data_IF_317331608465
#
_entry.id   IF_317331608465
#
_cell.length_a   1.000
_cell.length_b   1.000
_cell.length_c   1.000
_cell.angle_alpha   90.00
_cell.angle_beta   90.00
_cell.angle_gamma   90.00
#
_symmetry.space_group_name_H-M   'P 1'
#
loop_
_entity.id
_entity.type
_entity.pdbx_description
1 polymer ?
#
# COMPACT_ATOMS: atom_id res chain seq x y z
N UNK A 1 -47.73 45.14 47.22
CA UNK A 1 -47.64 46.30 47.18
C UNK A 1 -46.34 46.19 48.36
N UNK A 2 -45.46 47.58 48.13
CA UNK A 2 -44.39 47.89 48.89
C UNK A 2 -43.23 47.20 48.83
N UNK A 3 -41.73 47.38 48.70
CA UNK A 3 -40.69 47.24 48.16
C UNK A 3 -39.63 47.05 49.51
N UNK A 4 -38.46 46.42 49.32
CA UNK A 4 -37.44 47.09 49.57
C UNK A 4 -36.98 47.43 51.07
N UNK A 5 -35.50 46.93 51.58
CA UNK A 5 -34.32 46.34 51.11
C UNK A 5 -33.68 46.00 52.27
N UNK A 6 -32.53 45.11 51.98
CA UNK A 6 -30.92 45.42 53.01
C UNK A 6 -30.71 45.43 54.35
N UNK A 7 -29.82 44.19 54.76
CA UNK A 7 -28.46 44.99 55.01
C UNK A 7 -27.63 43.55 55.69
N UNK A 8 -25.90 43.94 55.11
CA UNK A 8 -24.64 43.36 55.30
C UNK A 8 -24.16 43.82 56.75
N UNK A 9 -23.70 42.48 56.84
CA UNK A 9 -22.54 42.85 57.71
C UNK A 9 -21.51 41.61 58.18
N UNK A 10 -20.76 41.96 57.48
CA UNK A 10 -19.48 41.29 58.00
C UNK A 10 -18.58 41.26 59.03
N UNK A 11 -18.29 40.54 60.27
CA UNK A 11 -16.71 40.30 60.67
C UNK A 11 -16.42 39.16 61.26
N UNK A 12 -15.47 38.95 60.51
CA UNK A 12 -14.19 38.03 61.61
C UNK A 12 -14.62 37.52 62.50
N UNK A 13 -13.31 36.12 62.10
CA UNK A 13 -12.70 36.21 63.01
C UNK A 13 -12.07 34.70 63.19
N UNK A 14 -10.85 34.12 62.70
CA UNK A 14 -9.78 33.33 62.84
C UNK A 14 -9.82 32.59 63.92
N UNK A 15 -10.20 31.19 64.13
CA UNK A 15 -9.38 30.28 65.23
C UNK A 15 -8.87 29.16 64.62
N UNK A 16 -7.56 29.06 64.27
CA UNK A 16 -6.93 27.86 63.98
C UNK A 16 -6.72 26.50 65.03
N UNK A 17 -7.42 25.08 64.58
CA UNK A 17 -6.80 24.19 64.71
C UNK A 17 -6.11 23.34 63.87
N UNK A 18 -4.92 22.74 64.66
CA UNK A 18 -4.40 21.64 63.44
C UNK A 18 -5.13 20.74 63.36
N UNK A 19 -5.00 19.96 61.40
CA UNK A 19 -5.15 19.25 61.48
C UNK A 19 -4.33 18.48 60.90
N UNK A 20 -3.96 17.04 60.98
CA UNK A 20 -2.94 16.30 60.69
C UNK A 20 -2.54 15.70 59.54
N UNK A 21 -1.13 15.72 59.38
CA UNK A 21 -0.27 15.86 57.74
C UNK A 21 -0.53 14.03 57.57
N UNK A 22 -1.67 13.59 56.86
CA UNK A 22 -1.70 12.12 56.70
C UNK A 22 -2.78 11.44 55.82
N UNK A 23 -3.57 12.62 55.21
CA UNK A 23 -4.58 12.39 53.45
C UNK A 23 -4.03 13.62 52.39
N UNK A 24 -3.56 13.65 52.20
CA UNK A 24 -3.02 14.34 51.21
C UNK A 24 -2.48 14.00 49.76
N UNK A 25 -1.55 12.80 50.09
CA UNK A 25 -1.33 11.79 49.08
C UNK A 25 -1.78 10.35 48.63
N UNK A 26 -3.39 11.05 48.03
CA UNK A 26 -4.52 10.00 47.38
C UNK A 26 -5.55 10.60 46.98
N UNK A 27 -5.64 11.38 46.76
CA UNK A 27 -6.67 12.33 45.94
C UNK A 27 -6.08 12.92 44.59
N UNK A 28 -4.93 12.47 44.27
CA UNK A 28 -4.40 12.96 43.02
C UNK A 28 -4.14 12.22 41.74
N UNK A 29 -4.80 10.98 42.01
CA UNK A 29 -4.64 10.43 40.67
C UNK A 29 -6.49 9.83 40.73
N UNK A 30 -7.62 10.03 40.31
CA UNK A 30 -8.69 9.41 40.34
C UNK A 30 -9.53 10.64 40.26
N UNK A 31 -9.13 11.51 39.20
CA UNK A 31 -10.58 12.40 38.39
C UNK A 31 -9.61 13.30 36.94
N UNK A 32 -9.62 12.04 35.64
CA UNK A 32 -10.90 12.22 34.98
C UNK A 32 -10.82 14.06 34.34
N UNK A 33 -10.83 14.23 33.33
CA UNK A 33 -11.40 14.90 32.23
C UNK A 33 -10.43 14.71 31.00
N UNK A 34 -11.11 13.97 29.92
CA UNK A 34 -12.41 14.19 28.59
C UNK A 34 -11.42 14.78 27.65
N UNK A 35 -11.08 13.39 26.84
CA UNK A 35 -11.71 14.33 25.42
C UNK A 35 -11.15 15.48 24.44
N UNK A 36 -9.73 15.18 24.21
CA UNK A 36 -9.88 15.44 22.37
C UNK A 36 -10.52 14.37 21.83
N UNK A 37 -11.87 14.46 21.33
CA UNK A 37 -12.32 13.78 20.62
C UNK A 37 -11.30 14.40 18.94
N UNK A 38 -10.14 14.48 18.67
CA UNK A 38 -10.45 14.11 17.40
C UNK A 38 -10.95 13.12 16.78
N UNK A 39 -11.91 13.77 15.76
CA UNK A 39 -12.33 12.27 14.96
C UNK A 39 -11.84 11.80 14.22
N UNK A 40 -10.85 10.48 14.77
CA UNK A 40 -9.97 9.63 14.16
C UNK A 40 -11.12 8.58 14.12
N UNK A 41 -10.48 7.73 12.61
CA UNK A 41 -11.02 6.80 12.26
C UNK A 41 -10.91 5.50 13.71
N UNK A 42 -12.04 4.51 13.65
CA UNK A 42 -11.26 3.18 14.59
C UNK A 42 -11.59 3.40 15.92
N UNK A 43 -12.26 2.28 17.01
CA UNK A 43 -12.30 2.38 17.93
C UNK A 43 -11.15 1.60 18.60
N UNK A 44 -10.47 1.81 19.34
CA UNK A 44 -9.48 0.65 19.74
C UNK A 44 -10.25 -0.59 20.52
N UNK A 45 -10.75 -1.49 20.18
CA UNK A 45 -10.82 -3.34 20.92
C UNK A 45 -10.23 -3.75 21.69
N UNK A 46 -8.71 -3.21 21.26
CA UNK A 46 -7.58 -4.47 22.41
C UNK A 46 -6.16 -3.53 22.07
N UNK A 47 -5.46 -3.41 23.38
CA UNK A 47 -4.74 -2.91 23.56
C UNK A 47 -3.69 -3.45 24.35
N UNK A 48 -1.95 -4.02 24.38
CA UNK A 48 -2.13 -4.95 25.33
C UNK A 48 -0.31 -3.99 24.95
N UNK A 49 0.56 -3.75 26.14
CA UNK A 49 1.89 -3.73 26.76
C UNK A 49 2.71 -4.47 27.50
N UNK A 50 3.32 -5.80 26.77
CA UNK A 50 4.17 -6.48 27.46
C UNK A 50 5.78 -6.07 27.67
N UNK A 51 6.22 -6.73 28.69
CA UNK A 51 7.72 -6.56 28.91
C UNK A 51 8.70 -7.59 28.43
N UNK A 52 8.71 -7.48 27.10
CA UNK A 52 9.46 -9.30 26.36
C UNK A 52 10.86 -9.34 26.37
N UNK A 53 12.01 -9.98 27.18
CA UNK A 53 12.71 -10.08 26.87
C UNK A 53 13.67 -11.24 26.33
N UNK A 54 14.74 -12.04 26.85
CA UNK A 54 15.30 -12.98 25.98
C UNK A 54 14.75 -14.37 26.13
N UNK A 55 13.43 -14.49 27.58
CA UNK A 55 12.75 -15.69 27.38
C UNK A 55 11.73 -15.89 26.29
N UNK A 56 11.92 -15.10 25.21
CA UNK A 56 10.62 -14.94 24.31
C UNK A 56 8.98 -14.27 24.79
N UNK A 57 8.01 -14.15 24.75
CA UNK A 57 6.86 -13.88 25.07
C UNK A 57 5.48 -14.47 23.61
N UNK A 58 4.54 -13.96 24.75
CA UNK A 58 3.52 -13.43 23.55
C UNK A 58 2.45 -12.03 23.84
N UNK A 59 2.09 -11.61 22.84
CA UNK A 59 1.25 -10.36 22.91
C UNK A 59 -0.07 -10.92 22.33
N UNK A 60 -1.58 -10.73 22.92
CA UNK A 60 -2.38 -11.10 21.71
C UNK A 60 -3.80 -10.79 22.29
N UNK A 61 -5.11 -10.56 21.50
CA UNK A 61 -6.27 -10.88 21.65
C UNK A 61 -7.07 -11.96 21.44
N UNK A 62 -7.75 -12.69 22.50
CA UNK A 62 -8.63 -13.82 22.33
C UNK A 62 -10.05 -13.19 21.33
N UNK A 63 -10.06 -11.70 21.55
CA UNK A 63 -11.28 -11.76 21.36
C UNK A 63 -11.57 -11.35 19.77
N UNK A 64 -10.31 -10.73 19.59
CA UNK A 64 -9.95 -10.30 17.99
C UNK A 64 -9.41 -11.17 17.31
N UNK A 65 -8.60 -12.37 18.12
CA UNK A 65 -8.26 -13.18 17.24
C UNK A 65 -6.81 -12.74 16.72
N UNK A 66 -6.23 -12.21 17.24
CA UNK A 66 -4.84 -11.54 16.74
C UNK A 66 -3.52 -12.43 17.93
N UNK A 67 -2.43 -12.53 17.33
CA UNK A 67 -1.35 -12.82 18.51
C UNK A 67 -0.32 -12.57 17.59
N UNK A 68 0.59 -12.36 18.62
CA UNK A 68 2.41 -12.02 18.00
C UNK A 68 3.08 -12.64 19.27
N UNK A 69 3.63 -13.69 18.65
CA UNK A 69 4.45 -15.10 19.46
C UNK A 69 5.72 -14.37 19.26
N UNK A 70 7.29 -13.83 19.98
CA UNK A 70 8.36 -13.79 20.03
C UNK A 70 9.21 -14.68 20.49
N UNK A 71 10.19 -15.41 19.49
CA UNK A 71 10.70 -16.60 20.25
C UNK A 71 11.58 -16.38 21.24
N UNK A 72 12.00 -17.73 22.01
CA UNK A 72 13.50 -17.59 22.99
C UNK A 72 14.94 -16.70 22.26
N UNK A 73 15.33 -15.94 22.57
CA UNK A 73 16.74 -15.53 22.43
C UNK A 73 16.27 -14.26 20.98
N UNK A 74 14.78 -13.99 20.84
CA UNK A 74 15.01 -13.19 19.58
C UNK A 74 15.01 -11.76 20.14
N UNK A 75 15.24 -11.59 21.32
CA UNK A 75 15.16 -10.01 21.99
C UNK A 75 16.83 -10.03 22.67
N UNK A 76 17.87 -9.43 22.91
CA UNK A 76 18.65 -9.31 23.34
C UNK A 76 18.79 -8.82 25.20
N UNK A 77 17.74 -7.94 25.08
CA UNK A 77 17.09 -7.10 26.74
C UNK A 77 16.17 -6.86 26.93
N UNK A 78 14.98 -7.01 27.76
CA UNK A 78 13.79 -6.59 28.28
C UNK A 78 13.73 -5.27 27.43
N UNK A 79 12.54 -5.08 26.78
CA UNK A 79 11.97 -4.12 25.96
C UNK A 79 9.93 -4.25 25.79
N UNK A 80 9.74 -2.92 25.61
CA UNK A 80 7.94 -2.81 25.66
C UNK A 80 7.84 -3.74 24.40
N UNK A 81 6.72 -4.16 24.03
CA UNK A 81 6.22 -4.31 22.82
C UNK A 81 4.66 -4.40 22.80
N UNK A 82 4.06 -3.60 22.33
CA UNK A 82 2.66 -2.97 22.38
C UNK A 82 1.91 -3.47 20.71
N UNK A 83 0.70 -4.05 21.45
CA UNK A 83 -0.12 -4.82 20.38
C UNK A 83 -1.32 -3.89 20.56
N UNK A 84 -1.97 -3.25 19.29
CA UNK A 84 -2.55 -2.23 19.15
C UNK A 84 -3.64 -2.86 18.01
N UNK A 85 -5.34 -3.49 18.74
CA UNK A 85 -6.12 -3.61 17.61
C UNK A 85 -7.39 -2.68 17.90
N UNK A 86 -7.49 -2.26 16.66
CA UNK A 86 -8.78 -1.56 16.52
C UNK A 86 -9.89 -1.99 15.38
N UNK A 87 -11.08 -0.98 15.63
CA UNK A 87 -12.24 -1.49 15.20
C UNK A 87 -12.33 -1.76 13.84
N UNK A 88 -11.76 -1.31 13.23
CA UNK A 88 -11.86 -0.93 11.41
C UNK A 88 -10.55 -0.66 11.18
N UNK A 89 -9.93 -1.00 9.84
CA UNK A 89 -9.03 -0.68 9.15
C UNK A 89 -8.59 0.86 8.55
N UNK A 90 -7.79 1.74 8.43
CA UNK A 90 -7.82 2.72 7.77
C UNK A 90 -8.12 2.91 6.95
N UNK A 91 -9.31 4.09 6.14
CA UNK A 91 -9.72 4.03 5.18
C UNK A 91 -8.94 3.40 3.61
N UNK A 92 -7.58 3.95 3.77
CA UNK A 92 -7.16 4.02 2.71
C UNK A 92 -6.28 3.01 2.22
N UNK A 93 -6.85 1.58 3.19
CA UNK A 93 -6.41 0.13 2.88
C UNK A 93 -7.71 -0.30 2.49
N UNK A 94 -8.72 0.46 2.53
CA UNK A 94 -10.14 -0.09 1.68
C UNK A 94 -10.03 0.44 0.45
N UNK A 95 -9.85 -0.51 -0.42
CA UNK A 95 -9.59 -0.17 -1.90
C UNK A 95 -10.14 -1.25 -2.21
N UNK A 96 -11.45 -0.83 -3.43
CA UNK A 96 -11.60 -1.88 -4.37
C UNK A 96 -10.28 -3.07 -4.75
N UNK A 97 -11.33 -4.14 -4.96
CA UNK A 97 -10.15 -5.37 -5.43
C UNK A 97 -9.91 -6.08 -4.05
N UNK A 98 -9.64 -6.16 -3.22
CA UNK A 98 -9.55 -6.71 -1.70
C UNK A 98 -9.97 -6.96 -0.55
N UNK A 99 -10.36 -8.47 -0.25
CA UNK A 99 -11.17 -8.51 1.12
C UNK A 99 -9.83 -8.51 1.73
N UNK A 100 -10.23 -7.63 3.01
CA UNK A 100 -9.07 -6.91 4.23
C UNK A 100 -10.05 -7.61 4.88
N UNK A 101 -8.87 -8.00 6.27
CA UNK A 101 -9.60 -8.07 7.39
C UNK A 101 -10.23 -6.89 7.69
N UNK A 102 -11.14 -7.20 9.02
CA UNK A 102 -11.87 -5.66 9.04
C UNK A 102 -11.47 -4.98 9.91
N UNK A 103 -10.18 -5.64 11.05
CA UNK A 103 -9.78 -4.76 12.27
C UNK A 103 -8.39 -4.07 11.68
N UNK A 104 -7.93 -3.13 11.78
CA UNK A 104 -6.55 -2.57 12.29
C UNK A 104 -5.77 -3.43 13.37
N UNK A 105 -4.49 -3.74 13.28
CA UNK A 105 -4.13 -4.53 13.61
C UNK A 105 -2.34 -3.19 13.58
N UNK A 106 -1.67 -3.19 14.67
CA UNK A 106 -0.62 -2.21 15.22
C UNK A 106 0.26 -2.83 16.20
N UNK A 107 1.49 -3.27 15.82
CA UNK A 107 2.79 -4.07 16.12
C UNK A 107 3.65 -2.47 16.92
N UNK A 108 3.85 -2.70 17.75
CA UNK A 108 5.08 -1.18 18.15
C UNK A 108 6.39 -2.11 19.59
N UNK A 109 7.46 -1.89 18.59
CA UNK A 109 8.50 -2.61 18.73
C UNK A 109 9.90 -1.93 18.91
N UNK A 110 11.24 -2.03 19.68
CA UNK A 110 12.03 -1.85 19.39
C UNK A 110 13.20 -2.39 18.37
N UNK A 111 13.12 -1.98 17.14
CA UNK A 111 14.18 -2.90 16.62
C UNK A 111 15.64 -3.05 16.92
N UNK A 112 16.00 -2.10 17.42
CA UNK A 112 17.65 -2.34 18.21
C UNK A 112 17.52 -3.50 19.25
N UNK A 113 16.75 -3.78 19.87
CA UNK A 113 16.69 -4.51 20.79
C UNK A 113 16.85 -5.84 20.49
N UNK A 114 16.32 -6.62 18.83
CA UNK A 114 16.38 -8.02 18.26
C UNK A 114 18.01 -8.20 18.18
N UNK A 115 17.61 -9.26 18.40
CA UNK A 115 19.29 -10.61 17.69
C UNK A 115 18.64 -10.70 16.27
N UNK A 116 20.03 -10.84 15.77
CA UNK A 116 20.10 -11.06 14.12
C UNK A 116 19.01 -12.31 13.84
N UNK A 117 19.01 -12.80 14.55
CA UNK A 117 18.18 -14.42 14.10
C UNK A 117 17.02 -14.00 14.66
N UNK A 118 16.14 -13.03 15.31
CA UNK A 118 15.12 -12.83 15.81
C UNK A 118 14.01 -13.34 14.61
N UNK A 119 13.36 -13.60 15.28
CA UNK A 119 11.84 -14.24 14.59
C UNK A 119 10.66 -14.02 15.09
N UNK A 120 9.88 -12.71 15.05
CA UNK A 120 8.02 -13.21 15.30
C UNK A 120 7.31 -13.62 14.61
N UNK A 121 6.28 -14.55 14.92
CA UNK A 121 5.46 -14.83 14.32
C UNK A 121 4.21 -14.29 14.74
N UNK A 122 3.51 -14.11 13.63
CA UNK A 122 1.85 -13.19 13.71
C UNK A 122 1.02 -13.94 13.21
N UNK A 123 -0.23 -13.98 13.89
CA UNK A 123 -1.17 -14.98 13.28
C UNK A 123 -2.46 -13.92 13.52
N UNK A 124 -3.14 -13.52 12.05
CA UNK A 124 -3.95 -12.70 12.21
C UNK A 124 -5.02 -13.43 11.16
N UNK A 125 -6.47 -12.99 11.31
CA UNK A 125 -7.47 -13.67 10.55
C UNK A 125 -7.72 -12.84 9.03
N UNK A 126 -8.36 -13.58 8.48
CA UNK A 126 -8.16 -13.39 7.13
C UNK A 126 -9.79 -13.46 6.45
N UNK A 127 -10.41 -12.62 5.68
CA UNK A 127 -11.59 -11.97 5.38
C UNK A 127 -11.84 -13.22 3.69
N UNK A 128 -12.93 -13.95 3.95
CA UNK A 128 -13.16 -14.80 2.38
C UNK A 128 -12.50 -16.00 2.68
N UNK A 129 -12.67 -16.66 1.60
CA UNK A 129 -12.27 -18.20 1.34
C UNK A 129 -10.28 -17.73 1.08
N UNK A 130 -9.79 -19.14 2.04
CA UNK A 130 -8.28 -19.46 1.63
C UNK A 130 -8.11 -19.60 0.10
N UNK A 131 -7.33 -19.01 -0.30
CA UNK A 131 -6.74 -19.05 -2.07
C UNK A 131 -5.13 -19.59 -1.83
N UNK A 132 -4.72 -20.56 -2.02
CA UNK A 132 -3.29 -20.76 -2.04
C UNK A 132 -2.52 -20.68 -3.21
N UNK A 133 -3.41 -20.54 -4.33
CA UNK A 133 -2.39 -19.36 -5.41
C UNK A 133 -1.82 -18.59 -5.06
N UNK A 134 -0.32 -18.51 -5.78
CA UNK A 134 0.86 -17.46 -5.10
C UNK A 134 0.36 -16.13 -4.98
N UNK A 135 -0.41 -15.53 -5.30
CA UNK A 135 -0.50 -14.21 -5.37
C UNK A 135 -1.83 -13.61 -4.47
N UNK A 136 -2.96 -14.58 -3.56
CA UNK A 136 -4.00 -14.40 -3.31
C UNK A 136 -4.91 -13.80 -2.10
N UNK A 137 -4.48 -15.05 -0.96
CA UNK A 137 -4.01 -14.74 0.21
C UNK A 137 -2.69 -13.75 1.01
N UNK A 138 -2.82 -12.99 1.02
CA UNK A 138 -1.52 -12.30 1.70
C UNK A 138 -1.39 -11.72 3.08
N UNK A 139 -0.40 -12.08 3.41
CA UNK A 139 -0.37 -11.01 4.88
C UNK A 139 0.70 -9.92 4.77
N UNK A 140 0.30 -8.34 5.14
CA UNK A 140 0.93 -7.27 4.85
C UNK A 140 1.50 -6.60 5.88
N UNK A 141 2.55 -5.98 5.87
CA UNK A 141 3.22 -5.30 6.82
C UNK A 141 3.29 -3.91 6.01
N UNK A 142 2.61 -2.76 6.46
CA UNK A 142 2.78 -1.49 6.49
C UNK A 142 3.41 -0.32 7.52
N UNK A 143 4.99 0.42 6.71
CA UNK A 143 5.53 1.33 8.13
C UNK A 143 4.56 2.04 7.87
N UNK A 144 4.76 3.33 9.02
CA UNK A 144 3.97 4.56 8.93
C UNK A 144 4.16 5.77 8.02
N UNK A 145 5.14 5.70 7.30
CA UNK A 145 5.43 6.55 6.05
C UNK A 145 4.46 5.77 4.63
N UNK A 146 4.02 4.53 5.07
CA UNK A 146 2.92 3.72 4.23
C UNK A 146 3.36 2.93 3.12
N UNK A 147 5.24 2.25 3.09
CA UNK A 147 5.60 1.47 2.70
C UNK A 147 5.07 0.27 2.80
N UNK A 148 4.46 -1.03 2.07
CA UNK A 148 3.93 -2.06 2.32
C UNK A 148 4.98 -3.18 2.00
N UNK A 149 5.22 -4.76 2.68
CA UNK A 149 6.32 -5.68 2.24
C UNK A 149 4.97 -6.82 2.65
N UNK A 150 5.27 -7.56 1.04
CA UNK A 150 4.36 -8.63 1.80
C UNK A 150 5.22 -10.02 2.83
N UNK A 151 4.44 -10.45 3.70
CA UNK A 151 5.18 -11.39 4.83
C UNK A 151 5.05 -12.52 4.13
N UNK A 152 5.55 -13.42 4.31
CA UNK A 152 6.04 -15.13 3.94
C UNK A 152 4.54 -15.74 5.48
N UNK A 153 3.84 -16.18 4.95
CA UNK A 153 2.41 -16.55 5.15
C UNK A 153 1.91 -17.57 5.18
N UNK A 154 1.71 -19.03 6.27
CA UNK A 154 1.03 -20.14 5.58
C UNK A 154 -0.10 -20.24 6.44
N UNK A 155 -1.14 -20.95 5.78
CA UNK A 155 -2.38 -20.96 6.72
C UNK A 155 -2.64 -21.47 7.94
N UNK A 156 -3.16 -21.15 9.00
CA UNK A 156 -3.42 -21.77 10.33
C UNK A 156 -4.52 -21.68 10.68
N UNK A 157 -4.74 -23.37 10.88
CA UNK A 157 -6.69 -23.54 10.79
C UNK A 157 -7.02 -23.22 9.50
N UNK A 158 -8.47 -22.70 10.16
CA UNK A 158 -9.09 -22.44 8.31
C UNK A 158 -9.33 -20.64 7.99
N UNK A 159 -8.94 -20.02 9.16
CA UNK A 159 -9.48 -18.98 8.69
C UNK A 159 -7.87 -17.76 9.12
N UNK A 160 -6.68 -18.25 9.33
CA UNK A 160 -5.84 -17.38 9.68
C UNK A 160 -4.84 -17.44 8.95
N UNK A 161 -4.09 -17.15 8.66
CA UNK A 161 -2.38 -16.45 8.49
C UNK A 161 -1.60 -16.37 9.45
N UNK A 162 -0.66 -17.37 9.47
CA UNK A 162 1.00 -17.35 10.35
C UNK A 162 1.77 -16.57 9.43
N UNK A 163 1.93 -15.29 9.78
CA UNK A 163 2.86 -15.48 8.79
C UNK A 163 4.37 -14.40 9.64
N UNK A 164 5.84 -14.81 9.04
CA UNK A 164 7.00 -14.65 10.41
C UNK A 164 8.05 -13.32 9.31
N UNK A 165 7.79 -12.46 10.79
CA UNK A 165 8.94 -11.45 10.53
C UNK A 165 10.33 -11.48 11.24
N UNK A 166 11.21 -11.26 10.42
CA UNK A 166 12.79 -11.73 10.94
C UNK A 166 13.34 -10.40 11.47
N UNK A 167 14.20 -10.18 11.69
CA UNK A 167 14.98 -9.29 12.33
C UNK A 167 15.51 -8.04 11.40
N UNK A 168 15.56 -9.06 9.78
CA UNK A 168 16.25 -8.26 9.11
C UNK A 168 15.28 -7.31 7.80
N UNK A 169 14.09 -8.27 7.79
CA UNK A 169 12.83 -7.27 7.33
C UNK A 169 12.30 -6.20 8.81
N UNK A 170 12.13 -6.62 10.13
CA UNK A 170 12.09 -5.38 10.90
C UNK A 170 12.67 -4.08 10.91
N UNK A 171 14.48 -4.42 10.29
CA UNK A 171 15.12 -3.15 10.36
C UNK A 171 15.60 -2.64 8.99
N UNK A 172 15.06 -3.54 8.03
CA UNK A 172 14.91 -2.57 6.54
C UNK A 172 13.36 -1.84 6.82
N UNK A 173 12.45 -1.59 7.63
CA UNK A 173 11.28 -1.44 7.90
C UNK A 173 11.56 -0.34 8.67
N UNK A 174 12.62 -0.01 9.46
CA UNK A 174 12.95 1.20 10.14
C UNK A 174 13.60 1.95 9.53
N UNK A 175 14.69 1.81 8.13
CA UNK A 175 15.64 2.05 7.71
C UNK A 175 15.24 4.00 7.98
N UNK A 176 13.57 4.87 7.96
CA UNK A 176 12.93 5.86 7.65
C UNK A 176 12.71 6.50 8.96
N UNK A 177 12.50 5.83 10.10
CA UNK A 177 11.95 6.16 11.28
C UNK A 177 12.57 7.53 11.87
N UNK A 178 11.79 8.66 11.91
CA UNK A 178 12.16 10.04 12.50
C UNK A 178 12.19 9.62 14.12
N UNK A 179 11.62 8.32 14.48
CA UNK A 179 11.28 7.93 16.59
C UNK A 179 12.40 7.37 16.60
N UNK A 180 13.93 7.23 16.16
CA UNK A 180 15.15 6.52 16.87
C UNK A 180 14.47 5.78 18.01
N UNK A 181 13.95 4.50 17.81
CA UNK A 181 14.04 3.38 18.95
C UNK A 181 12.74 2.66 19.38
N UNK A 182 12.14 2.90 18.34
CA UNK A 182 10.76 2.36 18.35
C UNK A 182 9.68 2.40 16.89
N UNK A 183 9.90 1.48 16.18
CA UNK A 183 8.70 1.17 14.81
C UNK A 183 7.43 0.86 15.44
N UNK A 184 6.51 1.45 14.78
CA UNK A 184 5.21 0.70 14.11
C UNK A 184 4.77 0.10 13.00
N UNK A 185 4.35 -1.06 13.25
CA UNK A 185 4.21 -1.94 11.97
C UNK A 185 2.22 -2.00 12.22
N UNK A 186 1.70 -1.62 10.59
CA UNK A 186 0.41 -2.25 11.01
C UNK A 186 0.47 -3.11 9.81
N UNK A 187 -0.26 -4.33 10.52
CA UNK A 187 -0.50 -5.59 10.28
C UNK A 187 -1.66 -5.83 9.86
N UNK A 188 -1.84 -6.46 8.30
CA UNK A 188 -3.44 -7.07 7.54
C UNK A 188 -2.94 -8.23 6.82
N UNK A 189 -4.02 -8.88 6.54
CA UNK A 189 -4.38 -10.23 5.77
C UNK A 189 -5.17 -9.70 4.44
N UNK A 190 -4.94 -9.49 3.14
CA UNK A 190 -5.31 -9.30 2.46
C UNK A 190 -5.72 -10.81 1.27
N UNK A 191 -6.84 -10.95 1.09
CA UNK A 191 -7.57 -11.98 0.07
C UNK A 191 -8.11 -11.01 -1.05
N UNK A 192 -7.41 -11.29 -2.17
CA UNK A 192 -7.60 -11.26 -3.45
C UNK A 192 -8.85 -11.79 -4.15
N UNK A 193 -10.01 -12.30 -3.27
CA UNK A 193 -10.58 -12.92 -3.64
C UNK A 193 -12.10 -12.47 -4.18
N UNK A 194 -11.59 -11.12 -5.01
CA UNK A 194 -12.65 -10.34 -6.33
C UNK A 194 -11.71 -10.32 -7.41
N UNK A 195 -10.50 -10.54 -6.90
CA UNK A 195 -10.05 -11.05 -8.76
C UNK A 195 -9.69 -12.44 -9.04
N UNK A 196 -10.84 -13.04 -9.21
CA UNK A 196 -11.02 -13.75 -10.55
C UNK A 196 -10.02 -12.87 -11.72
N UNK A 197 -9.08 -12.95 -11.83
CA UNK A 197 -8.59 -12.45 -13.30
C UNK A 197 -9.35 -12.14 -14.18
N UNK A 198 -9.87 -10.64 -14.17
CA UNK A 198 -10.93 -10.43 -15.15
C UNK A 198 -11.36 -10.82 -16.41
N UNK A 199 -12.20 -10.80 -17.14
CA UNK A 199 -11.26 -11.23 -18.53
C UNK A 199 -10.85 -10.21 -19.35
N UNK A 200 -9.70 -10.26 -19.43
CA UNK A 200 -8.32 -9.38 -19.96
C UNK A 200 -9.33 -8.66 -21.01
N UNK A 201 -9.88 -7.24 -20.86
CA UNK A 201 -10.46 -6.52 -21.91
C UNK A 201 -9.10 -5.51 -22.47
N UNK A 202 -8.47 -5.86 -23.79
CA UNK A 202 -7.38 -4.78 -24.22
C UNK A 202 -7.93 -4.26 -25.30
N UNK A 203 -7.86 -2.99 -25.49
CA UNK A 203 -7.60 -2.41 -27.12
C UNK A 203 -6.19 -1.55 -27.51
N UNK A 204 -6.42 -1.53 -28.73
CA UNK A 204 -5.43 0.01 -29.19
C UNK A 204 -6.11 0.71 -29.59
N UNK A 205 -5.59 2.20 -29.37
CA UNK A 205 -6.79 3.22 -29.48
C UNK A 205 -6.18 4.50 -30.22
N UNK A 206 -6.33 5.36 -31.48
CA UNK A 206 -5.63 6.30 -31.76
C UNK A 206 -5.87 6.98 -30.92
N UNK A 207 -4.47 8.42 -30.77
CA UNK A 207 -4.73 9.42 -29.91
C UNK A 207 -5.71 10.73 -31.40
N UNK A 208 -6.66 10.97 -31.17
CA UNK A 208 -7.59 11.98 -32.19
C UNK A 208 -7.98 13.17 -31.43
N UNK A 209 -8.12 14.45 -31.92
CA UNK A 209 -9.09 15.38 -31.59
C UNK A 209 -8.81 15.61 -29.71
N UNK A 210 -7.38 15.41 -29.69
CA UNK A 210 -7.39 15.28 -27.86
C UNK A 210 -7.34 14.06 -27.07
N UNK A 211 -7.88 13.21 -27.95
CA UNK A 211 -8.39 12.17 -26.72
C UNK A 211 -7.81 10.45 -27.37
N UNK A 212 -8.26 9.65 -26.83
CA UNK A 212 -7.59 8.48 -27.34
C UNK A 212 -9.25 7.70 -27.22
N UNK A 213 -9.11 7.22 -28.62
CA UNK A 213 -10.79 6.49 -29.07
C UNK A 213 -11.28 5.42 -29.44
N UNK A 214 -11.94 5.05 -27.98
CA UNK A 214 -12.26 3.55 -27.98
C UNK A 214 -12.55 3.14 -29.06
N UNK A 215 -13.32 3.56 -29.72
CA UNK A 215 -14.59 3.21 -31.02
C UNK A 215 -14.06 3.57 -32.49
N UNK A 216 -12.78 4.20 -32.55
CA UNK A 216 -12.01 4.52 -34.32
C UNK A 216 -10.85 3.43 -34.11
N UNK A 217 -10.91 2.56 -35.19
CA UNK A 217 -10.20 1.76 -35.68
C UNK A 217 -8.50 2.71 -35.18
N UNK A 218 -7.45 1.87 -35.19
CA UNK A 218 -6.28 2.09 -35.34
C UNK A 218 -5.93 2.36 -37.47
N UNK A 219 -5.32 3.44 -37.53
CA UNK A 219 -5.55 3.86 -38.79
C UNK A 219 -3.91 3.00 -39.71
N UNK A 220 -3.65 2.82 -40.51
CA UNK A 220 -2.11 2.15 -40.88
C UNK A 220 -1.13 3.44 -40.86
N UNK A 221 -0.45 3.29 -40.27
CA UNK A 221 0.60 3.57 -39.33
C UNK A 221 1.97 3.70 -40.05
N UNK A 222 2.55 5.11 -40.49
CA UNK A 222 4.06 5.44 -41.36
C UNK A 222 4.47 6.23 -39.88
N UNK A 223 5.86 6.29 -40.33
CA UNK A 223 6.97 7.49 -39.88
C UNK A 223 7.17 7.00 -38.08
N UNK A 224 6.92 8.39 -37.59
CA UNK A 224 6.97 8.20 -36.55
C UNK A 224 6.09 7.96 -35.20
N UNK A 225 5.96 6.43 -34.24
CA UNK A 225 5.01 6.11 -33.80
C UNK A 225 5.00 6.54 -32.30
N UNK A 226 4.36 6.79 -31.32
CA UNK A 226 4.22 6.89 -29.69
C UNK A 226 3.59 6.21 -29.69
N UNK A 227 3.60 5.07 -28.13
CA UNK A 227 2.72 3.99 -27.66
C UNK A 227 2.71 4.52 -26.23
N UNK A 228 1.53 4.64 -26.11
CA UNK A 228 1.59 5.45 -24.75
C UNK A 228 0.31 3.87 -23.64
N UNK A 229 0.94 3.81 -22.42
CA UNK A 229 0.60 2.26 -21.58
C UNK A 229 0.33 3.27 -20.32
N UNK A 230 -0.99 3.43 -19.52
CA UNK A 230 -1.41 3.51 -18.83
C UNK A 230 -1.36 2.17 -17.63
N UNK A 231 -1.13 3.08 -16.16
CA UNK A 231 -0.86 2.17 -14.94
C UNK A 231 -2.34 1.41 -14.57
N UNK A 232 -1.67 0.93 -13.49
CA UNK A 232 -2.91 -0.33 -12.61
C UNK A 232 -4.67 0.60 -12.11
N UNK A 233 -3.65 1.48 -12.08
CA UNK A 233 -5.57 2.36 -11.17
C UNK A 233 -5.92 3.57 -12.18
N UNK A 234 -5.35 3.43 -13.48
CA UNK A 234 -5.47 4.80 -14.36
C UNK A 234 -5.80 3.83 -15.64
N UNK A 235 -6.43 4.71 -16.77
CA UNK A 235 -6.99 4.68 -18.13
C UNK A 235 -6.47 5.19 -18.99
N UNK A 236 -6.79 5.09 -20.17
CA UNK A 236 -6.22 6.11 -21.37
C UNK A 236 -6.83 7.59 -21.31
N UNK A 237 -7.89 7.64 -20.81
CA UNK A 237 -8.47 9.47 -20.82
C UNK A 237 -7.44 9.84 -19.54
N UNK A 238 -7.06 9.32 -18.32
CA UNK A 238 -5.79 9.88 -17.85
C UNK A 238 -4.50 10.29 -18.28
N UNK A 239 -4.09 9.41 -20.04
CA UNK A 239 -3.14 10.04 -20.52
C UNK A 239 -3.39 10.59 -21.27
N UNK A 240 -4.49 11.68 -21.39
CA UNK A 240 -4.95 12.55 -22.34
C UNK A 240 -4.31 14.10 -22.62
N UNK A 241 -3.61 14.11 -21.29
CA UNK A 241 -2.44 15.40 -21.68
C UNK A 241 -0.95 15.00 -21.89
N UNK A 242 -1.11 13.93 -21.58
CA UNK A 242 0.63 13.23 -22.55
C UNK A 242 0.55 13.01 -23.61
N UNK A 243 -0.78 12.78 -24.70
CA UNK A 243 -0.98 12.67 -25.68
C UNK A 243 -1.21 14.26 -26.16
N UNK A 244 -1.58 14.82 -25.34
CA UNK A 244 -1.92 16.57 -26.12
C UNK A 244 -0.23 16.91 -26.57
N UNK A 245 0.00 17.01 -25.33
CA UNK A 245 1.56 17.11 -25.45
C UNK A 245 2.88 16.32 -26.34
N UNK A 246 2.45 15.07 -26.46
CA UNK A 246 3.26 14.38 -27.53
C UNK A 246 2.73 15.29 -28.71
N UNK A 247 1.45 15.39 -29.35
CA UNK A 247 1.18 15.64 -30.60
C UNK A 247 1.25 17.08 -31.01
N UNK A 248 1.78 17.97 -30.11
CA UNK A 248 2.32 19.09 -30.26
C UNK A 248 3.85 19.65 -30.16
N UNK A 249 4.38 18.49 -29.71
CA UNK A 249 5.84 18.33 -30.05
C UNK A 249 6.26 18.16 -31.70
N UNK A 250 7.04 19.24 -31.47
CA UNK A 250 7.49 19.93 -33.04
C UNK A 250 8.94 19.50 -33.03
N UNK A 251 9.70 19.18 -34.53
CA UNK A 251 11.01 18.96 -34.96
C UNK A 251 11.02 19.60 -36.15
N UNK A 252 11.94 20.29 -36.11
CA UNK A 252 12.31 21.77 -37.49
C UNK A 252 10.86 21.87 -38.09
N UNK A 253 9.98 22.66 -37.36
CA UNK A 253 8.79 22.90 -37.99
C UNK A 253 7.81 22.38 -38.51
N UNK A 254 7.72 20.80 -37.94
CA UNK A 254 6.95 19.82 -38.35
C UNK A 254 6.69 18.78 -37.17
N UNK A 255 5.41 17.97 -36.85
CA UNK A 255 5.47 17.20 -35.86
C UNK A 255 5.84 16.01 -35.62
N UNK A 256 6.97 16.01 -34.59
CA UNK A 256 7.67 14.91 -34.48
C UNK A 256 7.14 13.14 -34.07
N UNK A 257 5.58 13.26 -33.90
CA UNK A 257 5.45 11.73 -33.89
C UNK A 257 4.24 12.18 -35.54
N UNK A 258 3.96 10.98 -36.11
CA UNK A 258 3.30 10.86 -37.29
C UNK A 258 2.00 10.57 -36.62
N UNK A 259 2.14 9.98 -35.62
CA UNK A 259 1.03 9.02 -34.92
C UNK A 259 1.39 8.93 -33.42
N UNK A 260 0.05 9.08 -32.85
CA UNK A 260 0.17 8.49 -31.32
C UNK A 260 -0.61 7.42 -31.35
N UNK A 261 -0.34 5.87 -30.53
CA UNK A 261 -1.36 5.19 -29.94
C UNK A 261 -1.46 5.01 -28.68
N UNK A 262 -2.61 4.39 -28.26
CA UNK A 262 -2.66 3.86 -26.57
C UNK A 262 -2.73 2.72 -26.48
N UNK A 263 -2.99 2.11 -25.52
CA UNK A 263 -2.50 0.62 -25.22
C UNK A 263 -3.66 0.68 -23.83
N UNK A 264 -5.18 0.18 -24.00
CA UNK A 264 -5.91 0.41 -22.88
C UNK A 264 -5.69 -1.50 -22.51
N UNK A 265 -5.95 -1.76 -20.91
CA UNK A 265 -6.52 -3.12 -20.49
C UNK A 265 -6.92 -2.93 -19.20
N UNK A 266 -7.61 -4.12 -19.14
CA UNK A 266 -7.91 -4.34 -17.48
C UNK A 266 -6.72 -4.87 -16.64
N UNK A 267 -6.25 -4.04 -15.39
CA UNK A 267 -5.15 -3.77 -14.83
C UNK A 267 -4.99 -5.19 -13.46
N UNK A 268 -6.41 -6.02 -13.78
CA UNK A 268 -6.83 -6.99 -12.68
C UNK A 268 -6.39 -8.24 -13.08
N UNK A 269 -5.75 -8.67 -14.20
CA UNK A 269 -4.32 -9.72 -14.83
C UNK A 269 -3.57 -9.86 -14.39
N UNK A 270 -2.75 -11.02 -14.43
CA UNK A 270 -1.48 -11.13 -14.18
C UNK A 270 -0.37 -10.69 -15.61
N UNK A 271 0.43 -10.16 -14.89
CA UNK A 271 1.27 -8.82 -15.78
C UNK A 271 2.00 -9.64 -16.91
N UNK A 272 2.04 -10.91 -17.16
CA UNK A 272 2.06 -12.00 -17.99
C UNK A 272 1.19 -11.83 -19.33
N UNK A 273 0.19 -12.14 -19.03
CA UNK A 273 -0.81 -12.05 -19.45
C UNK A 273 -1.40 -10.71 -20.25
N UNK A 274 -1.14 -9.46 -19.68
CA UNK A 274 -1.32 -7.89 -20.05
C UNK A 274 -0.19 -7.79 -21.48
N UNK A 275 1.05 -8.08 -20.64
CA UNK A 275 2.25 -8.18 -21.31
C UNK A 275 1.91 -8.89 -23.01
N UNK A 276 1.69 -9.92 -22.64
CA UNK A 276 1.30 -10.72 -23.85
C UNK A 276 0.37 -9.89 -24.81
N UNK A 277 -0.59 -9.73 -24.10
CA UNK A 277 -2.15 -8.67 -25.32
C UNK A 277 -1.25 -7.86 -25.66
N UNK A 278 -0.24 -6.70 -24.74
CA UNK A 278 0.53 -5.64 -25.43
C UNK A 278 1.55 -6.05 -26.72
N UNK A 279 2.24 -6.58 -26.45
CA UNK A 279 3.04 -7.41 -27.44
C UNK A 279 2.09 -7.97 -28.47
N UNK A 280 1.19 -8.19 -28.83
CA UNK A 280 0.37 -8.97 -29.77
C UNK A 280 -0.50 -8.30 -30.20
N UNK A 281 -1.36 -7.32 -30.03
CA UNK A 281 -2.13 -6.09 -30.08
C UNK A 281 -0.77 -4.92 -30.86
N UNK A 282 0.29 -4.64 -30.71
CA UNK A 282 0.63 -3.80 -30.86
C UNK A 282 1.86 -4.09 -31.80
N UNK A 283 1.96 -5.22 -31.89
CA UNK A 283 3.01 -5.85 -33.33
C UNK A 283 2.58 -5.71 -34.48
N UNK A 284 0.84 -6.57 -33.88
CA UNK A 284 0.28 -6.54 -35.30
C UNK A 284 -0.17 -5.25 -36.14
N UNK A 285 -0.37 -4.35 -35.49
CA UNK A 285 -0.11 -2.77 -35.90
C UNK A 285 1.52 -1.72 -36.32
N UNK A 286 2.27 -1.97 -35.72
CA UNK A 286 3.54 -1.65 -35.87
C UNK A 286 4.22 -2.94 -37.06
N UNK A 287 4.03 -3.84 -37.26
CA UNK A 287 4.54 -4.70 -38.07
C UNK A 287 4.62 -3.82 -39.77
N UNK A 288 3.98 -3.24 -40.20
CA UNK A 288 3.90 -2.04 -40.70
C UNK A 288 5.23 -1.52 -41.70
N UNK A 289 5.35 -1.97 -43.27
CA UNK A 289 6.92 -1.10 -43.46
C UNK A 289 7.01 0.69 -43.95
N UNK A 290 6.38 1.02 -43.39
CA UNK A 290 6.06 2.44 -43.32
C UNK A 290 6.82 3.50 -41.53
N UNK A 291 6.98 2.61 -40.85
CA UNK A 291 7.36 2.92 -39.84
C UNK A 291 8.87 3.18 -39.36
N UNK A 292 9.47 4.04 -39.45
CA UNK A 292 10.53 4.05 -39.49
C UNK A 292 11.23 4.97 -37.73
N UNK A 293 10.08 4.78 -36.44
CA UNK A 293 10.56 4.89 -35.39
C UNK A 293 9.54 4.41 -34.40
N UNK A 294 9.67 3.76 -33.09
CA UNK A 294 8.37 3.82 -32.35
C UNK A 294 9.22 3.95 -30.61
N UNK A 295 8.76 4.87 -30.31
CA UNK A 295 9.01 4.95 -28.89
C UNK A 295 7.39 4.72 -28.11
N UNK A 296 7.99 4.67 -26.72
CA UNK A 296 6.96 3.50 -25.53
C UNK A 296 7.08 4.31 -24.65
N UNK A 297 5.61 5.01 -24.18
CA UNK A 297 5.80 5.95 -22.92
C UNK A 297 4.60 5.28 -21.62
N UNK A 298 5.28 4.48 -20.61
CA UNK A 298 4.93 3.84 -19.82
C UNK A 298 4.76 4.53 -18.04
N UNK A 299 3.78 4.64 -17.68
CA UNK A 299 3.33 4.82 -16.37
C UNK A 299 3.24 4.25 -15.35
N UNK A 300 3.64 3.74 -14.40
CA UNK A 300 3.45 3.01 -13.36
C UNK A 300 3.76 1.45 -13.44
N UNK A 301 2.79 0.49 -13.13
CA UNK A 301 2.93 -0.74 -13.49
C UNK A 301 3.25 -0.87 -15.07
N UNK A 302 2.36 -0.06 -15.58
CA UNK A 302 2.82 -0.53 -16.95
C UNK A 302 4.05 -0.43 -17.68
N UNK A 303 4.75 0.23 -16.96
CA UNK A 303 6.60 0.01 -17.31
C UNK A 303 7.08 -1.42 -17.42
N UNK A 304 6.35 -2.57 -16.15
CA UNK A 304 6.37 -3.92 -16.23
C UNK A 304 5.95 -4.50 -17.11
N UNK A 305 4.77 -4.43 -17.75
CA UNK A 305 4.11 -4.59 -18.91
C UNK A 305 4.31 -4.37 -20.26
N UNK A 306 4.99 -3.20 -20.33
CA UNK A 306 6.03 -2.72 -21.04
C UNK A 306 7.15 -3.51 -21.58
N UNK A 307 7.95 -3.59 -20.27
CA UNK A 307 9.48 -4.29 -20.31
C UNK A 307 8.87 -5.76 -20.64
N UNK A 308 7.84 -6.20 -19.91
CA UNK A 308 7.76 -7.88 -20.42
C UNK A 308 7.37 -7.61 -21.77
N UNK A 309 6.67 -7.20 -22.70
CA UNK A 309 6.47 -7.03 -24.20
C UNK A 309 7.53 -7.09 -25.07
N UNK A 310 8.33 -5.66 -24.38
CA UNK A 310 10.00 -5.94 -25.29
C UNK A 310 10.58 -6.58 -25.17
N UNK A 311 11.20 -7.32 -23.68
CA UNK A 311 12.09 -8.18 -23.17
C UNK A 311 11.83 -9.95 -23.76
N UNK A 312 10.30 -10.16 -23.30
CA UNK A 312 9.98 -11.34 -23.95
C UNK A 312 8.70 -11.93 -24.30
N UNK A 313 7.89 -11.00 -24.68
CA UNK A 313 6.72 -11.25 -24.94
C UNK A 313 6.48 -12.45 -24.87
N UNK A 314 5.47 -13.41 -25.80
CA UNK A 314 5.40 -14.52 -25.45
C UNK A 314 6.08 -15.62 -26.74
N UNK A 315 6.98 -15.19 -27.06
CA UNK A 315 8.07 -15.76 -27.90
C UNK A 315 7.84 -15.87 -29.60
N UNK A 316 6.60 -15.74 -29.95
CA UNK A 316 6.18 -15.32 -31.39
C UNK A 316 6.19 -13.64 -31.38
N UNK A 317 4.91 -12.93 -30.04
CA UNK A 317 4.82 -11.40 -30.83
C UNK A 317 6.00 -10.74 -29.43
N UNK A 318 6.94 -10.21 -29.71
CA UNK A 318 7.93 -8.76 -28.98
C UNK A 318 7.57 -7.68 -29.82
N UNK A 319 7.85 -6.76 -29.16
CA UNK A 319 7.92 -5.39 -29.51
C UNK A 319 8.95 -4.58 -29.96
N UNK A 320 10.07 -5.35 -28.75
CA UNK A 320 11.48 -5.09 -29.07
C UNK A 320 12.02 -4.85 -30.04
N UNK A 321 12.01 -5.60 -30.74
CA UNK A 321 12.63 -5.52 -32.60
C UNK A 321 11.89 -4.07 -33.12
N UNK A 322 10.79 -3.86 -33.20
CA UNK A 322 9.87 -3.24 -33.66
C UNK A 322 10.42 -0.96 -32.96
N UNK A 323 11.04 -1.07 -32.07
CA UNK A 323 11.54 -0.27 -31.10
C UNK A 323 12.71 0.54 -32.38
N UNK A 324 13.34 -0.23 -32.55
CA UNK A 324 14.65 0.20 -33.49
C UNK A 324 15.83 1.14 -32.87
N UNK A 325 15.74 2.16 -33.51
CA UNK A 325 16.14 3.50 -32.48
C UNK A 325 15.52 4.47 -32.17
N UNK A 326 14.38 3.56 -31.69
CA UNK A 326 12.97 4.18 -30.66
C UNK A 326 13.81 4.05 -28.92
N UNK A 327 12.96 5.04 -28.49
CA UNK A 327 13.26 5.54 -27.15
C UNK A 327 11.86 4.33 -25.88
N UNK A 328 12.28 4.06 -25.03
CA UNK A 328 11.72 3.45 -23.99
C UNK A 328 11.49 4.77 -22.85
N UNK A 329 10.27 5.08 -22.49
CA UNK A 329 10.50 6.59 -21.67
C UNK A 329 9.37 5.86 -20.46
N UNK A 330 9.87 5.74 -19.23
CA UNK A 330 9.54 5.25 -17.92
C UNK A 330 9.05 6.61 -17.23
N UNK A 331 7.70 6.60 -16.67
CA UNK A 331 6.76 7.64 -16.28
C UNK A 331 6.70 7.02 -14.55
N UNK A 332 7.31 7.69 -13.66
CA UNK A 332 7.21 6.82 -12.17
C UNK A 332 7.52 5.29 -12.26
N UNK A 333 8.29 5.01 -12.90
CA UNK A 333 8.44 3.70 -12.44
C UNK A 333 8.62 3.08 -11.21
N UNK A 334 7.46 1.73 -10.92
CA UNK A 334 7.74 1.30 -9.85
C UNK A 334 9.02 0.60 -9.36
N UNK A 335 10.03 1.15 -8.90
CA UNK A 335 11.54 0.98 -9.17
C UNK A 335 11.99 -0.46 -8.44
N UNK A 336 12.47 -1.14 -8.88
CA UNK A 336 13.41 -2.05 -7.89
C UNK A 336 13.75 -1.78 -6.14
N UNK A 337 13.76 -0.17 -6.15
CA UNK A 337 14.49 0.21 -5.21
C UNK A 337 12.81 1.10 -4.45
N UNK A 338 11.92 0.97 -4.64
CA UNK A 338 10.50 0.86 -4.20
C UNK A 338 10.23 -0.51 -3.89
N UNK A 339 10.53 -1.17 -2.29
CA UNK A 339 10.41 -2.30 -2.25
C UNK A 339 9.22 -3.89 -2.40
N UNK A 340 8.80 -3.88 -3.38
CA UNK A 340 7.63 -4.18 -4.16
C UNK A 340 8.06 -5.02 -5.42
N UNK A 341 9.04 -6.41 -4.52
CA UNK A 341 9.57 -7.44 -5.61
C UNK A 341 8.26 -8.11 -5.62
N UNK A 342 8.02 -8.25 -6.85
CA UNK A 342 6.44 -8.77 -7.55
C UNK A 342 7.07 -10.51 -7.04
N UNK A 343 6.22 -10.93 -6.29
CA UNK A 343 6.22 -12.27 -5.82
C UNK A 343 6.30 -13.39 -6.81
N UNK A 344 7.27 -13.91 -7.49
CA UNK A 344 7.14 -14.89 -8.87
C UNK A 344 6.78 -13.72 -10.19
N UNK A 345 8.17 -13.82 -10.95
CA UNK A 345 8.74 -14.09 -12.21
C UNK A 345 8.66 -14.85 -12.35
#
# INVERSE_FOLDING_TARGET
MKAKPSLLRSVRANIFAPLSDQSRIRVLCLAATIFCASIADGATLFSQTAKIGRSGGTVGSSTADVFVTIDPGAFTRRSPVTLTVDSTQPKRLLGDGFLISPHGVSLRLSPDVLSASATLTVILPFAGAYDASTSATTMIVETRDGRRLAVPSTLSGDSHLAGRLDAATIRSLDLHGKDHGRIVLRLFTANGSLLQAGTLVSSVQPFLDNAFQPTVPVPPLSGRVAVCVHGIYTDLSDLALLGEHLAAVQQAGRPYYDHIIGFQYTSNVPLKEIGTAFATSVQNILSASAITQVDVYAHSMANLVSRWAIEQGNGTYRIGPLLGDGHYVSLRYPDERSEYEPVGL
#
